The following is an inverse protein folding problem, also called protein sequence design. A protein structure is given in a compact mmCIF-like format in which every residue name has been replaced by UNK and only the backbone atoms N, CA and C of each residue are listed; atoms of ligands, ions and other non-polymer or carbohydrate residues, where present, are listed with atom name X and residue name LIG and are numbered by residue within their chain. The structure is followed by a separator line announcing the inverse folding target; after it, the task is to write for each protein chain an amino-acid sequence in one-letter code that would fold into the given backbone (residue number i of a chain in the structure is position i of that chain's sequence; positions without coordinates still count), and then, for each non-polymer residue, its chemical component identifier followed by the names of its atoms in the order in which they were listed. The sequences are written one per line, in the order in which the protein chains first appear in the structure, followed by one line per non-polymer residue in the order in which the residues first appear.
data_IF_812938200604
#
_entry.id   IF_812938200604
#
_cell.length_a   1.000
_cell.length_b   1.000
_cell.length_c   1.000
_cell.angle_alpha   90.00
_cell.angle_beta   90.00
_cell.angle_gamma   90.00
#
_symmetry.space_group_name_H-M   'P 1'
#
loop_
_entity.id
_entity.type
_entity.pdbx_description
1 polymer ?
#
# COMPACT_ATOMS: atom_id res chain seq x y z
N UNK A 1 -11.47 4.01 -13.60
CA UNK A 1 -11.48 2.60 -13.76
C UNK A 1 -11.81 1.80 -13.13
N UNK A 2 -12.83 1.14 -13.79
CA UNK A 2 -13.81 0.02 -12.77
C UNK A 2 -12.79 -1.11 -12.57
N UNK A 3 -13.07 -1.38 -11.12
CA UNK A 3 -12.11 -2.85 -10.39
C UNK A 3 -12.51 -4.08 -10.89
N UNK A 4 -11.65 -4.69 -11.69
CA UNK A 4 -11.95 -5.68 -12.08
C UNK A 4 -11.85 -6.57 -11.28
N UNK A 5 -13.18 -7.40 -10.98
CA UNK A 5 -13.28 -8.71 -10.13
C UNK A 5 -11.94 -9.62 -9.75
N UNK A 6 -12.02 -9.77 -8.31
CA UNK A 6 -10.48 -10.13 -8.23
C UNK A 6 -9.65 -9.92 -8.01
N UNK A 7 -9.21 -8.71 -8.30
CA UNK A 7 -8.21 -8.06 -8.04
C UNK A 7 -7.48 -7.38 -6.65
N UNK A 8 -7.01 -7.07 -6.13
CA UNK A 8 -6.60 -6.49 -4.98
C UNK A 8 -6.28 -4.59 -4.93
N UNK A 9 -6.68 -4.17 -4.70
CA UNK A 9 -7.05 -2.41 -4.54
C UNK A 9 -6.52 -2.00 -3.17
N UNK A 10 -5.99 -0.81 -3.42
CA UNK A 10 -5.68 -0.02 -2.00
C UNK A 10 -6.61 0.05 -0.80
N UNK A 11 -7.97 -0.28 -1.01
CA UNK A 11 -9.30 -0.57 -0.14
C UNK A 11 -9.06 -1.41 0.55
N UNK A 12 -8.72 -2.79 -0.10
CA UNK A 12 -8.92 -4.04 0.35
C UNK A 12 -7.13 -4.58 1.27
N UNK A 13 -5.91 -3.66 1.49
CA UNK A 13 -5.00 -3.29 2.00
C UNK A 13 -5.33 -2.19 3.09
N UNK A 14 -5.99 -1.57 3.29
CA UNK A 14 -6.46 -0.36 3.91
C UNK A 14 -6.21 -0.92 5.33
N UNK A 15 -7.07 -1.81 6.15
CA UNK A 15 -7.13 -2.32 7.10
C UNK A 15 -6.05 -2.89 7.57
N UNK A 16 -4.85 -3.58 6.36
CA UNK A 16 -3.69 -4.27 7.10
C UNK A 16 -2.68 -3.36 7.29
N UNK A 17 -2.37 -2.68 6.42
CA UNK A 17 -1.65 -1.03 6.39
C UNK A 17 -1.62 -0.36 7.59
N UNK A 18 -2.97 0.29 8.20
CA UNK A 18 -2.72 0.46 9.39
C UNK A 18 -2.30 -0.17 10.36
N UNK A 19 -2.94 -1.57 10.41
CA UNK A 19 -2.84 -2.09 11.68
C UNK A 19 -1.19 -2.60 11.68
N UNK A 20 -0.30 -2.87 10.88
CA UNK A 20 1.21 -3.02 10.27
C UNK A 20 1.28 -1.67 10.75
N UNK A 21 1.24 0.11 10.58
CA UNK A 21 1.84 0.96 10.84
C UNK A 21 1.93 1.14 12.35
N UNK A 22 0.38 0.91 13.23
CA UNK A 22 0.17 0.93 14.09
C UNK A 22 1.13 0.05 14.95
N UNK A 23 1.29 -0.98 14.77
CA UNK A 23 2.36 -2.02 15.52
C UNK A 23 4.09 -1.27 15.47
N UNK A 24 4.32 -0.51 14.48
CA UNK A 24 5.44 -0.66 14.43
C UNK A 24 6.10 0.78 15.79
N UNK A 25 7.63 0.70 15.62
CA UNK A 25 8.27 2.04 16.64
C UNK A 25 8.25 3.21 16.06
N UNK A 26 7.33 4.38 16.99
CA UNK A 26 7.03 5.79 16.31
C UNK A 26 5.89 5.67 15.21
N UNK A 27 5.43 4.72 15.06
CA UNK A 27 4.35 4.28 14.37
C UNK A 27 4.50 4.67 12.96
N UNK A 28 5.71 4.66 12.15
CA UNK A 28 6.35 4.67 11.22
C UNK A 28 7.16 3.75 10.33
N UNK A 29 6.74 3.64 8.90
CA UNK A 29 7.27 2.63 8.43
C UNK A 29 7.80 2.45 6.97
N UNK A 30 9.26 2.13 6.57
CA UNK A 30 8.98 2.27 4.94
C UNK A 30 8.63 1.60 4.14
N UNK A 31 8.10 2.06 3.13
CA UNK A 31 7.65 1.44 2.00
C UNK A 31 7.80 0.19 1.45
N UNK A 32 9.20 0.08 1.14
CA UNK A 32 10.02 -1.23 1.48
C UNK A 32 9.30 -2.03 2.40
N UNK A 33 9.49 -1.81 3.54
CA UNK A 33 8.92 -2.99 4.69
C UNK A 33 7.78 -2.93 4.50
N UNK A 34 6.74 -2.25 4.48
CA UNK A 34 5.30 -2.16 4.59
C UNK A 34 4.98 -3.36 3.15
N UNK A 35 5.68 -3.20 2.29
CA UNK A 35 5.59 -4.16 0.61
C UNK A 35 5.62 -5.36 1.31
N UNK A 36 7.04 -5.34 2.07
CA UNK A 36 7.25 -6.97 2.72
C UNK A 36 6.59 -7.38 3.76
N UNK A 37 6.00 -6.84 4.73
CA UNK A 37 5.06 -7.08 5.47
C UNK A 37 3.57 -7.64 4.80
N UNK A 38 3.05 -6.42 4.35
CA UNK A 38 1.98 -6.81 3.18
C UNK A 38 1.92 -8.35 2.96
N UNK A 39 3.10 -8.87 1.45
CA UNK A 39 3.41 -9.94 1.67
C UNK A 39 2.89 -11.02 2.23
N UNK A 40 3.44 -11.32 3.87
CA UNK A 40 2.94 -11.94 4.27
C UNK A 40 1.78 -11.80 5.05
N UNK A 41 1.02 -10.96 4.41
CA UNK A 41 0.26 -11.08 5.76
C UNK A 41 -1.26 -11.55 3.93
N UNK A 42 -1.08 -10.97 3.03
CA UNK A 42 -1.76 -11.41 2.32
C UNK A 42 -1.85 -12.16 1.39
N UNK A 43 -2.56 -13.24 0.94
CA UNK A 43 -2.77 -14.17 -0.60
C UNK A 43 -2.22 -13.45 -1.58
N UNK A 44 -1.37 -13.04 -1.89
CA UNK A 44 -1.26 -12.79 -3.54
C UNK A 44 -1.22 -13.48 -4.31
N UNK A 45 -2.13 -13.34 -5.77
CA UNK A 45 -2.04 -13.92 -7.07
C UNK A 45 -0.97 -13.76 -7.88
N UNK A 46 -0.89 -14.76 -9.03
CA UNK A 46 0.02 -14.56 -10.19
C UNK A 46 -0.01 -12.91 -10.83
N UNK A 47 -1.48 -12.64 -10.92
CA UNK A 47 -1.48 -11.48 -11.36
C UNK A 47 -1.18 -10.23 -10.46
N UNK A 48 -1.47 -10.38 -9.70
CA UNK A 48 -0.97 -9.41 -8.07
C UNK A 48 0.71 -9.41 -8.07
N UNK A 49 1.32 -10.52 -8.68
CA UNK A 49 2.38 -10.34 -8.55
C UNK A 49 3.46 -9.97 -9.94
N UNK A 50 3.06 -10.06 -10.64
CA UNK A 50 3.16 -9.54 -12.30
C UNK A 50 3.60 -8.31 -12.22
N UNK A 51 5.02 -8.57 -12.70
CA UNK A 51 5.77 -7.43 -13.22
C UNK A 51 5.54 -6.04 -13.79
N UNK A 52 5.32 -5.21 -13.65
CA UNK A 52 4.73 -3.99 -14.49
C UNK A 52 6.22 -3.55 -15.50
N UNK A 53 5.42 -3.55 -17.10
CA UNK A 53 6.51 -3.80 -18.39
C UNK A 53 7.52 -2.02 -17.93
N UNK A 54 8.73 -1.89 -18.25
CA UNK A 54 9.48 -1.10 -17.99
C UNK A 54 9.57 -0.42 -16.72
N UNK A 55 9.20 -1.41 -15.21
CA UNK A 55 9.25 -0.88 -14.18
C UNK A 55 10.32 -2.07 -13.28
N UNK A 56 10.73 -1.45 -11.93
CA UNK A 56 11.11 -2.49 -11.32
C UNK A 56 10.09 -2.87 -10.42
N UNK A 57 9.00 -2.60 -10.07
CA UNK A 57 7.87 -2.63 -9.28
C UNK A 57 6.96 -3.72 -9.98
N UNK A 58 6.29 -4.89 -9.40
CA UNK A 58 5.03 -5.83 -9.80
C UNK A 58 3.88 -4.43 -9.02
N UNK A 59 2.95 -5.36 -9.79
CA UNK A 59 0.89 -4.98 -9.38
C UNK A 59 1.02 -4.41 -8.25
N UNK A 60 1.66 -5.66 -7.19
CA UNK A 60 1.14 -5.32 -5.73
C UNK A 60 1.99 -4.25 -5.36
N UNK A 61 3.48 -4.10 -5.47
CA UNK A 61 3.78 -2.84 -4.97
C UNK A 61 3.49 -1.67 -6.17
N UNK A 62 3.54 -1.63 -6.53
CA UNK A 62 2.32 -0.10 -7.23
C UNK A 62 1.50 -0.23 -6.50
N UNK A 63 0.66 -1.14 -5.82
CA UNK A 63 -0.74 -0.94 -5.65
C UNK A 63 -0.31 0.08 -3.87
N UNK A 64 0.77 -0.67 -3.11
CA UNK A 64 0.79 0.22 -1.81
C UNK A 64 2.01 1.39 -2.32
N UNK A 65 2.40 1.70 -3.45
CA UNK A 65 3.18 3.49 -4.14
C UNK A 65 1.54 4.12 -4.26
N UNK A 66 0.98 3.39 -4.92
CA UNK A 66 -0.47 4.18 -4.89
C UNK A 66 -1.20 5.25 -3.83
N UNK A 67 -0.98 4.53 -2.52
CA UNK A 67 -1.39 5.50 -1.41
C UNK A 67 -0.51 6.68 -1.37
N UNK A 68 1.10 6.18 -1.64
CA UNK A 68 1.52 7.99 -1.59
C UNK A 68 1.65 8.89 -3.43
N UNK A 69 1.25 8.55 -4.44
CA UNK A 69 0.87 9.37 -5.72
C UNK A 69 -0.14 9.75 -5.75
N UNK A 70 -1.16 8.70 -4.85
CA UNK A 70 -2.73 9.31 -5.37
C UNK A 70 -3.03 10.15 -4.04
N UNK A 71 -2.39 10.64 -3.28
CA UNK A 71 -2.70 10.89 -1.49
C UNK A 71 -3.95 12.33 -1.94
N UNK A 72 -4.18 12.58 -3.23
CA UNK A 72 -5.01 13.56 -3.14
C UNK A 72 -6.33 13.29 -3.22
N UNK A 73 -6.76 11.88 -3.39
CA UNK A 73 -8.18 11.03 -4.16
C UNK A 73 -9.04 10.95 -2.97
N UNK A 74 -9.84 11.03 -2.51
CA UNK A 74 -11.07 10.58 -1.80
C UNK A 74 -11.05 9.35 -1.67
N UNK A 75 -10.97 9.05 -0.10
CA UNK A 75 -11.16 7.11 -0.06
C UNK A 75 -9.42 6.83 0.11
N UNK A 76 -8.20 7.38 -0.40
CA UNK A 76 -7.32 7.32 0.08
C UNK A 76 -6.67 7.20 1.06
N UNK A 77 -5.51 6.63 1.86
CA UNK A 77 -5.72 6.93 3.34
C UNK A 77 -4.80 7.91 3.89
N UNK A 78 -3.96 8.61 2.91
CA UNK A 78 -3.37 9.80 3.32
C UNK A 78 -4.28 11.32 3.56
N UNK A 79 -5.13 10.93 2.07
CA UNK A 79 -6.32 12.18 2.07
C UNK A 79 -7.09 11.76 3.39
N UNK A 80 -7.78 10.64 3.62
CA UNK A 80 -8.47 10.24 4.98
C UNK A 80 -8.42 11.08 6.10
N UNK A 81 -6.91 11.29 6.08
CA UNK A 81 -5.88 11.81 7.51
C UNK A 81 -5.52 10.22 8.33
N UNK A 82 -5.69 8.98 7.68
CA UNK A 82 -5.03 8.12 8.55
C UNK A 82 -3.82 7.54 8.20
N UNK A 83 -3.56 8.61 7.40
CA UNK A 83 -1.28 8.06 7.11
C UNK A 83 -1.05 9.58 6.49
N UNK A 84 0.48 9.66 7.09
CA UNK A 84 1.09 11.03 6.88
C UNK A 84 1.88 10.22 5.74
N UNK A 85 2.46 10.64 4.36
CA UNK A 85 3.86 10.39 4.18
C UNK A 85 4.93 11.38 4.28
N UNK A 86 5.74 10.36 4.67
CA UNK A 86 7.50 10.85 4.96
C UNK A 86 8.32 10.38 4.11
N UNK A 87 9.23 10.92 4.40
CA UNK A 87 10.65 10.25 3.79
C UNK A 87 10.87 8.86 3.20
N UNK A 88 10.36 8.11 2.40
CA UNK A 88 10.60 6.98 1.67
C UNK A 88 9.80 5.83 3.06
N UNK A 89 8.68 6.50 3.67
CA UNK A 89 8.03 5.72 4.12
C UNK A 89 6.78 6.01 4.50
N UNK A 90 5.67 5.75 5.70
CA UNK A 90 4.32 6.34 5.82
C UNK A 90 4.58 6.02 7.61
N UNK A 91 3.75 7.20 7.81
CA UNK A 91 3.59 7.14 9.50
C UNK A 91 2.14 7.33 10.07
N UNK A 92 1.59 6.82 11.05
CA UNK A 92 0.16 7.42 11.08
C UNK A 92 0.53 8.59 11.76
N UNK A 93 -0.48 9.22 12.11
CA UNK A 93 -0.93 10.27 13.11
C UNK A 93 -1.30 10.21 14.65
#
# INVERSE_FOLDING_TARGET
MAKKAGRIGEADISKDVIAIIDAEPNREISTTKLIRTLRQRIPLNAEDEEPLEGRQDDRFSQIVRNIKSHKDQPGNLIHDGHLQSIYRGFKRP
#
